data_IF_552920272388
#
_entry.id   IF_552920272388
#
_cell.length_a   1.000
_cell.length_b   1.000
_cell.length_c   1.000
_cell.angle_alpha   90.00
_cell.angle_beta   90.00
_cell.angle_gamma   90.00
#
_symmetry.space_group_name_H-M   'P 1'
#
loop_
_entity.id
_entity.type
_entity.pdbx_description
1 polymer ?
#
# COMPACT_ATOMS: atom_id res chain seq x y z
N UNK A 1 -15.05 -16.72 34.25
CA UNK A 1 -14.00 -16.18 34.60
C UNK A 1 -14.24 -15.09 33.01
N UNK A 2 -14.99 -13.78 33.76
CA UNK A 2 -14.96 -12.83 32.56
C UNK A 2 -13.72 -12.38 32.29
N UNK A 3 -13.11 -12.57 31.39
CA UNK A 3 -11.88 -12.02 30.72
C UNK A 3 -11.76 -10.23 30.42
N UNK A 4 -12.84 -10.10 29.82
CA UNK A 4 -13.31 -8.37 29.79
C UNK A 4 -14.63 -7.91 29.03
N UNK A 5 -14.96 -7.55 29.72
CA UNK A 5 -16.76 -6.99 29.23
C UNK A 5 -16.13 -5.34 28.85
N UNK A 6 -16.31 -5.35 27.74
CA UNK A 6 -16.14 -3.87 26.85
C UNK A 6 -17.61 -3.71 26.62
N UNK A 7 -18.28 -2.88 27.77
CA UNK A 7 -19.31 -2.39 27.04
C UNK A 7 -19.59 -1.35 26.75
N UNK A 8 -19.09 -0.96 25.47
CA UNK A 8 -18.84 0.71 24.64
C UNK A 8 -19.65 0.81 24.27
N UNK A 9 -20.38 2.04 25.09
CA UNK A 9 -21.60 2.64 25.03
C UNK A 9 -21.87 3.28 23.17
N UNK A 10 -23.66 3.18 22.73
CA UNK A 10 -23.76 3.62 21.45
C UNK A 10 -22.85 5.09 21.04
N UNK A 11 -22.74 5.98 22.15
CA UNK A 11 -22.17 7.17 21.86
C UNK A 11 -20.19 6.60 21.59
N UNK A 12 -19.39 6.22 22.44
CA UNK A 12 -18.90 6.12 22.30
C UNK A 12 -18.04 4.82 20.94
N UNK A 13 -19.13 4.23 20.48
CA UNK A 13 -18.54 3.69 19.32
C UNK A 13 -19.07 4.39 18.01
N UNK A 14 -19.75 5.56 18.23
CA UNK A 14 -19.80 6.24 17.34
C UNK A 14 -18.48 7.32 16.99
N UNK A 15 -18.26 7.99 18.38
CA UNK A 15 -17.08 8.67 18.03
C UNK A 15 -15.79 7.94 17.89
N UNK A 16 -15.40 6.49 17.84
CA UNK A 16 -14.29 5.72 17.35
C UNK A 16 -14.56 5.66 16.36
N UNK A 17 -15.81 5.24 15.39
CA UNK A 17 -15.89 5.30 14.44
C UNK A 17 -15.64 6.44 13.33
N UNK A 18 -16.12 7.22 13.96
CA UNK A 18 -15.71 8.73 13.24
C UNK A 18 -14.12 9.60 13.69
N UNK A 19 -13.73 9.19 14.86
CA UNK A 19 -12.28 9.78 14.73
C UNK A 19 -11.46 7.98 13.77
N UNK A 20 -11.46 6.82 13.56
CA UNK A 20 -11.18 5.82 12.97
C UNK A 20 -10.93 6.24 11.30
N UNK A 21 -12.19 6.80 10.82
CA UNK A 21 -12.43 7.34 9.80
C UNK A 21 -11.57 8.88 9.15
N UNK A 22 -11.87 9.60 9.99
CA UNK A 22 -10.85 10.77 10.16
C UNK A 22 -9.08 10.48 10.51
N UNK A 23 -9.11 9.36 10.99
CA UNK A 23 -7.42 8.84 11.03
C UNK A 23 -7.20 8.30 9.61
N UNK A 24 -8.36 7.62 8.97
CA UNK A 24 -7.95 6.73 7.99
C UNK A 24 -7.75 8.12 6.92
N UNK A 25 -8.79 8.74 6.77
CA UNK A 25 -8.46 9.66 5.97
C UNK A 25 -7.54 11.00 5.87
N UNK A 26 -7.12 11.15 6.70
CA UNK A 26 -5.68 12.27 6.97
C UNK A 26 -4.52 11.75 6.84
N UNK A 27 -4.35 10.38 6.95
CA UNK A 27 -3.19 9.57 7.22
C UNK A 27 -2.96 9.27 4.94
N UNK A 28 -4.43 9.09 4.53
CA UNK A 28 -4.10 8.76 2.85
C UNK A 28 -3.43 10.00 2.63
N UNK A 29 -4.72 10.93 2.69
CA UNK A 29 -3.97 12.67 2.56
C UNK A 29 -2.46 13.00 2.44
N UNK A 30 -2.33 12.68 3.85
CA UNK A 30 -0.85 13.16 4.02
C UNK A 30 0.02 11.95 3.09
N UNK A 31 -0.07 10.61 2.92
CA UNK A 31 0.46 10.05 1.65
C UNK A 31 0.54 10.44 0.77
N UNK A 32 -1.13 10.80 -0.11
CA UNK A 32 -1.16 11.47 -0.89
C UNK A 32 0.10 12.26 -1.38
N UNK A 33 0.35 13.19 -0.52
CA UNK A 33 0.85 14.66 -0.29
C UNK A 33 2.24 14.60 -0.29
N UNK A 34 2.50 13.63 -0.05
CA UNK A 34 4.21 12.67 -0.10
C UNK A 34 4.23 12.45 -1.32
N UNK A 35 3.45 11.42 -1.99
CA UNK A 35 3.63 10.98 -2.94
C UNK A 35 3.77 12.01 -4.03
N UNK A 36 3.05 13.01 -3.91
CA UNK A 36 2.70 14.04 -4.82
C UNK A 36 4.19 14.76 -5.26
N UNK A 37 4.77 15.15 -4.07
CA UNK A 37 6.08 15.66 -3.77
C UNK A 37 7.09 15.19 -4.08
N UNK A 38 7.24 13.66 -4.14
CA UNK A 38 8.01 13.03 -4.34
C UNK A 38 8.17 12.40 -5.47
N UNK A 39 7.23 12.05 -6.23
CA UNK A 39 6.47 11.43 -7.52
C UNK A 39 5.97 12.48 -8.12
N UNK A 40 6.53 11.94 -9.88
CA UNK A 40 4.73 12.74 -10.59
C UNK A 40 3.41 12.36 -10.10
N UNK A 41 2.43 12.88 -11.01
CA UNK A 41 1.01 12.61 -10.84
C UNK A 41 0.54 11.61 -11.04
N UNK A 42 1.30 10.67 -11.93
CA UNK A 42 0.28 9.41 -12.28
C UNK A 42 0.99 8.42 -11.50
N UNK A 43 2.40 8.34 -10.93
CA UNK A 43 2.55 7.44 -9.97
C UNK A 43 1.77 8.12 -8.95
N UNK A 44 1.64 9.08 -8.59
CA UNK A 44 0.63 8.76 -7.48
C UNK A 44 -0.82 8.75 -7.82
N UNK A 45 -1.65 8.23 -8.72
CA UNK A 45 -2.41 7.57 -8.94
C UNK A 45 -2.61 6.22 -8.92
N UNK A 46 -1.29 6.02 -9.52
CA UNK A 46 -1.52 4.27 -9.24
C UNK A 46 -1.13 3.96 -7.76
N UNK A 47 -0.33 4.34 -6.94
CA UNK A 47 -0.03 4.10 -5.88
C UNK A 47 -1.50 4.45 -4.87
N UNK A 48 -2.18 5.42 -5.13
CA UNK A 48 -3.70 5.81 -4.41
C UNK A 48 -4.93 4.38 -5.03
N UNK A 49 -5.10 4.16 -6.00
CA UNK A 49 -5.21 3.28 -6.46
C UNK A 49 -5.42 1.94 -5.77
N UNK A 50 -3.93 1.40 -5.65
CA UNK A 50 -3.21 0.13 -4.97
C UNK A 50 -3.95 0.70 -3.72
N UNK A 51 -3.50 1.62 -2.63
CA UNK A 51 -3.87 1.70 -1.57
C UNK A 51 -5.53 1.49 -0.94
N UNK A 52 -6.28 2.09 -1.92
CA UNK A 52 -7.94 1.73 -1.83
C UNK A 52 -8.09 0.61 -1.93
N UNK A 53 -7.60 0.00 -3.20
CA UNK A 53 -7.77 -1.60 -3.21
C UNK A 53 -7.25 -2.53 -1.96
N UNK A 54 -6.32 -2.02 -1.28
CA UNK A 54 -5.80 -2.85 -0.26
C UNK A 54 -6.79 -2.83 0.92
N UNK A 55 -6.88 -1.64 1.31
CA UNK A 55 -8.26 -1.24 2.35
C UNK A 55 -9.27 -1.74 2.21
N UNK A 56 -9.84 -1.81 1.45
CA UNK A 56 -11.41 -2.46 0.40
C UNK A 56 -11.32 -4.14 0.76
N UNK A 57 -10.03 -4.50 0.71
CA UNK A 57 -10.25 -5.75 -0.03
C UNK A 57 -9.44 -6.32 1.44
N UNK A 58 -8.96 -5.67 2.23
CA UNK A 58 -8.85 -6.07 3.89
C UNK A 58 -10.14 -5.53 4.82
N UNK A 59 -10.72 -4.68 4.47
CA UNK A 59 -12.31 -5.21 5.27
C UNK A 59 -13.27 -6.00 4.75
N UNK A 60 -13.36 -5.85 3.27
CA UNK A 60 -14.08 -7.09 2.87
C UNK A 60 -13.79 -8.25 3.48
N UNK A 61 -12.42 -8.21 3.44
CA UNK A 61 -12.32 -10.02 4.13
C UNK A 61 -13.20 -10.09 5.57
N UNK A 62 -12.94 -9.14 6.23
CA UNK A 62 -13.31 -9.13 7.77
C UNK A 62 -14.99 -8.78 7.81
N UNK A 63 -15.84 -7.97 6.05
CA UNK A 63 -16.76 -8.19 6.57
C UNK A 63 -17.60 -9.54 6.42
N UNK A 64 -16.79 -10.39 4.98
CA UNK A 64 -17.03 -11.65 4.57
C UNK A 64 -17.15 -12.81 5.94
N UNK A 65 -16.08 -12.95 6.71
CA UNK A 65 -16.16 -13.68 7.67
C UNK A 65 -16.18 -13.08 8.87
N UNK A 66 -17.36 -11.96 8.89
CA UNK A 66 -18.36 -11.22 9.79
C UNK A 66 -17.75 -11.56 11.46
N UNK A 67 -16.67 -10.67 11.48
CA UNK A 67 -15.57 -10.30 12.38
C UNK A 67 -15.30 -8.96 12.37
N UNK A 68 -15.58 -8.83 14.01
CA UNK A 68 -15.93 -7.48 14.91
C UNK A 68 -14.99 -6.66 14.30
N UNK A 69 -14.92 -5.52 13.98
CA UNK A 69 -14.46 -4.56 13.79
C UNK A 69 -14.54 -3.48 14.98
N UNK A 70 -12.66 -3.78 15.50
CA UNK A 70 -12.69 -2.85 16.69
C UNK A 70 -11.47 -1.64 16.72
N UNK A 71 -11.11 -1.04 17.65
CA UNK A 71 -9.93 -0.28 17.40
C UNK A 71 -8.58 -0.96 17.04
N UNK A 72 -8.86 -1.72 17.50
CA UNK A 72 -7.07 -3.23 16.56
C UNK A 72 -7.09 -2.95 15.17
N UNK A 73 -8.28 -3.12 14.76
CA UNK A 73 -8.32 -3.34 13.34
C UNK A 73 -8.22 -1.97 12.43
N UNK A 74 -9.09 -1.28 13.09
CA UNK A 74 -8.61 0.94 12.84
C UNK A 74 -7.02 0.94 12.93
N UNK A 75 -6.27 0.82 13.60
CA UNK A 75 -5.05 0.51 13.84
C UNK A 75 -4.09 -0.49 12.35
N UNK A 76 -4.35 -1.53 12.61
CA UNK A 76 -4.04 -2.21 11.56
C UNK A 76 -4.48 -2.28 10.30
N UNK A 77 -5.45 -1.00 9.81
CA UNK A 77 -5.88 -0.70 8.80
C UNK A 77 -4.78 0.59 8.24
N UNK A 78 -4.29 1.48 8.96
CA UNK A 78 -3.16 2.17 9.30
C UNK A 78 -2.47 1.98 8.97
N UNK A 79 -1.68 0.69 9.39
CA UNK A 79 -0.26 0.19 9.36
C UNK A 79 -0.47 -0.17 8.07
N UNK A 80 -0.97 -0.88 7.63
CA UNK A 80 -1.44 -1.93 6.07
C UNK A 80 -0.87 -0.82 5.44
N UNK A 81 -1.50 0.68 4.87
CA UNK A 81 -1.35 1.84 4.59
C UNK A 81 -0.18 1.92 4.37
N UNK A 82 0.50 2.44 5.43
CA UNK A 82 2.45 2.22 5.44
C UNK A 82 2.83 1.56 4.87
N UNK A 83 2.45 0.41 5.10
CA UNK A 83 3.18 -0.79 4.78
C UNK A 83 3.32 -1.39 3.39
N UNK A 84 1.92 -1.27 2.63
CA UNK A 84 2.07 -1.60 1.14
C UNK A 84 2.63 -0.49 0.29
N UNK A 85 2.59 1.12 1.24
CA UNK A 85 3.17 1.64 0.65
C UNK A 85 4.75 2.06 0.30
N UNK A 86 5.91 1.26 1.37
CA UNK A 86 6.92 0.69 1.03
C UNK A 86 7.26 0.44 0.07
N UNK A 87 6.79 -1.03 -0.10
CA UNK A 87 6.83 -1.45 -1.69
C UNK A 87 6.88 -0.95 -2.61
N UNK A 88 5.45 -0.24 -2.95
CA UNK A 88 4.76 0.68 -4.16
C UNK A 88 6.41 2.03 -4.35
N UNK A 89 6.44 2.27 -3.52
CA UNK A 89 7.65 3.70 -3.47
C UNK A 89 8.56 2.67 -3.96
N UNK A 90 9.51 1.51 -3.51
CA UNK A 90 10.61 1.00 -3.97
C UNK A 90 10.70 0.57 -5.80
N UNK A 91 9.77 0.08 -5.85
CA UNK A 91 9.31 -0.23 -6.80
C UNK A 91 9.34 0.97 -8.18
N UNK A 92 8.68 2.16 -7.37
CA UNK A 92 8.45 3.36 -8.60
C UNK A 92 9.16 4.06 -8.79
N UNK A 93 10.33 4.26 -7.57
CA UNK A 93 11.66 5.00 -7.48
C UNK A 93 12.54 4.07 -8.82
N UNK A 94 12.31 2.72 -8.80
CA UNK A 94 13.36 1.93 -9.76
C UNK A 94 12.44 2.11 -11.20
N UNK A 95 11.65 2.06 -11.18
CA UNK A 95 11.09 2.30 -12.86
C UNK A 95 11.62 4.07 -13.23
N UNK A 96 11.45 4.95 -12.28
CA UNK A 96 11.64 5.98 -12.29
C UNK A 96 13.40 5.70 -13.00
N UNK A 97 14.11 5.51 -12.17
CA UNK A 97 15.76 4.84 -12.24
C UNK A 97 15.92 4.35 -13.75
N UNK A 98 15.30 3.51 -13.93
CA UNK A 98 15.19 2.78 -15.57
C UNK A 98 14.75 3.85 -16.43
N UNK A 99 13.77 4.62 -16.33
CA UNK A 99 13.45 5.57 -17.73
C UNK A 99 14.06 6.55 -17.76
N UNK A 100 15.24 6.65 -16.91
CA UNK A 100 16.73 7.30 -17.11
C UNK A 100 17.45 6.48 -18.16
N UNK A 101 17.16 5.60 -17.28
CA UNK A 101 18.65 4.48 -17.79
C UNK A 101 18.13 4.50 -19.52
N UNK A 102 16.81 3.50 -19.62
CA UNK A 102 16.38 3.33 -20.87
C UNK A 102 15.75 4.12 -22.21
N UNK A 103 16.23 4.71 -22.81
CA UNK A 103 15.19 5.70 -23.62
C UNK A 103 14.48 5.01 -24.80
N UNK A 104 14.56 4.02 -25.45
CA UNK A 104 13.78 3.26 -26.25
C UNK A 104 13.10 1.81 -25.97
N UNK A 105 13.11 1.77 -24.83
CA UNK A 105 11.92 0.81 -24.47
C UNK A 105 10.45 0.74 -24.22
N UNK A 106 9.59 -0.22 -23.79
CA UNK A 106 8.41 0.44 -24.18
C UNK A 106 8.29 0.52 -22.47
N UNK A 107 7.09 1.44 -21.82
CA UNK A 107 6.83 1.23 -20.64
C UNK A 107 6.58 -0.13 -20.17
N UNK A 108 5.69 -1.25 -20.68
CA UNK A 108 5.51 -2.71 -20.11
C UNK A 108 6.94 -3.26 -19.52
N UNK A 109 8.05 -3.21 -21.23
CA UNK A 109 8.86 -4.02 -21.05
C UNK A 109 10.00 -3.47 -19.62
N UNK A 110 9.65 -1.50 -19.47
CA UNK A 110 10.32 -0.89 -18.55
C UNK A 110 10.19 -1.14 -17.08
N UNK A 111 8.54 -1.62 -16.78
CA UNK A 111 8.39 -1.65 -15.47
C UNK A 111 8.25 -3.48 -15.35
N UNK A 112 8.48 -3.83 -16.30
CA UNK A 112 8.48 -5.55 -15.79
C UNK A 112 10.10 -5.66 -15.59
N UNK A 113 10.94 -5.24 -16.53
CA UNK A 113 12.67 -5.33 -15.80
C UNK A 113 12.67 -4.50 -14.39
N UNK A 114 11.67 -3.51 -13.80
CA UNK A 114 11.91 -2.83 -12.99
C UNK A 114 11.35 -3.27 -11.27
N UNK A 115 10.10 -4.31 -12.28
CA UNK A 115 9.29 -4.91 -11.06
C UNK A 115 10.54 -6.10 -10.78
N UNK A 116 11.24 -7.04 -11.87
CA UNK A 116 11.89 -8.23 -11.08
C UNK A 116 13.03 -7.98 -10.64
N UNK A 117 13.66 -6.51 -10.42
CA UNK A 117 15.00 -5.99 -9.87
C UNK A 117 14.66 -5.52 -8.71
N UNK A 118 13.29 -5.66 -8.30
CA UNK A 118 13.08 -5.10 -6.76
C UNK A 118 12.28 -6.50 -6.13
N UNK A 119 12.04 -7.35 -6.83
CA UNK A 119 10.65 -8.46 -6.34
C UNK A 119 11.27 -9.35 -5.49
N UNK A 120 12.93 -9.63 -5.92
CA UNK A 120 13.45 -10.40 -4.00
C UNK A 120 13.57 -9.39 -3.03
N UNK A 121 13.37 -8.60 -2.88
CA UNK A 121 13.88 -7.38 -2.04
C UNK A 121 12.18 -7.25 -1.13
N UNK A 122 11.19 -6.92 -2.19
CA UNK A 122 10.05 -7.36 -2.18
C UNK A 122 9.10 -8.39 -0.80
N UNK A 123 9.66 -9.39 -1.73
CA UNK A 123 9.18 -10.98 -1.55
C UNK A 123 9.68 -11.45 -0.23
N UNK A 124 11.53 -10.79 0.30
CA UNK A 124 11.93 -11.14 1.52
C UNK A 124 11.20 -10.37 2.56
N UNK A 125 11.24 -8.82 2.07
CA UNK A 125 10.15 -7.87 3.08
C UNK A 125 9.02 -8.68 3.55
N UNK A 126 8.14 -9.11 3.00
CA UNK A 126 6.96 -9.81 2.79
C UNK A 126 6.51 -10.82 3.84
N UNK A 127 7.47 -11.66 3.28
CA UNK A 127 7.95 -13.23 3.98
C UNK A 127 8.03 -12.97 5.43
N UNK A 128 9.45 -12.27 5.97
CA UNK A 128 9.52 -12.25 6.91
C UNK A 128 8.51 -10.93 7.81
N UNK A 129 7.91 -10.22 7.47
CA UNK A 129 6.76 -9.89 8.36
C UNK A 129 5.60 -10.67 8.25
N UNK A 130 5.32 -11.90 7.33
CA UNK A 130 4.13 -12.73 7.49
C UNK A 130 4.66 -13.72 8.51
N UNK A 131 5.73 -14.15 8.79
CA UNK A 131 6.39 -14.78 9.92
C UNK A 131 6.15 -14.00 11.19
N UNK A 132 6.34 -12.61 11.36
CA UNK A 132 6.24 -12.22 12.30
C UNK A 132 4.65 -12.60 13.22
N UNK A 133 3.95 -11.93 12.08
CA UNK A 133 2.23 -11.61 12.18
C UNK A 133 1.81 -12.82 12.30
N UNK A 134 2.33 -14.13 11.71
CA UNK A 134 2.13 -15.47 12.12
C UNK A 134 2.64 -16.10 13.79
N UNK A 135 3.83 -15.32 14.15
CA UNK A 135 3.71 -15.63 15.77
C UNK A 135 3.04 -15.11 16.21
N UNK A 136 2.64 -13.54 16.05
CA UNK A 136 1.45 -12.88 17.14
C UNK A 136 0.44 -13.53 16.83
N UNK A 137 -0.31 -14.02 15.93
CA UNK A 137 -1.70 -14.51 15.67
C UNK A 137 -1.97 -15.67 16.45
N UNK A 138 -0.55 -16.70 16.03
CA UNK A 138 -0.72 -18.02 17.47
C UNK A 138 -0.24 -17.73 18.91
N UNK A 139 0.77 -16.97 18.86
CA UNK A 139 1.03 -16.86 20.51
C UNK A 139 0.61 -15.73 21.12
N UNK A 140 0.11 -14.72 20.26
CA UNK A 140 -0.02 -13.02 20.43
C UNK A 140 -1.32 -13.48 21.85
N UNK A 141 -1.85 -14.01 21.62
CA UNK A 141 -3.92 -14.08 22.77
C UNK A 141 -4.56 -13.12 21.79
N UNK A 142 -5.69 -13.42 22.52
CA UNK A 142 -7.25 -13.36 21.86
C UNK A 142 -6.99 -11.74 21.64
N UNK A 143 -6.38 -10.78 22.33
CA UNK A 143 -6.56 -8.99 21.88
C UNK A 143 -5.67 -8.92 20.52
N UNK A 144 -4.74 -9.71 20.60
CA UNK A 144 -3.37 -9.50 18.97
C UNK A 144 -4.47 -10.18 17.63
N UNK A 145 -5.41 -11.26 18.20
CA UNK A 145 -5.31 -12.12 16.96
C UNK A 145 -5.97 -11.45 15.63
N UNK A 146 -7.26 -10.24 15.92
CA UNK A 146 -8.09 -9.56 15.12
C UNK A 146 -7.04 -8.55 14.32
N UNK A 147 -6.26 -8.44 15.07
CA UNK A 147 -5.19 -6.99 14.87
C UNK A 147 -3.80 -7.89 14.00
N UNK A 148 -3.26 -9.40 14.22
CA UNK A 148 -2.46 -9.87 13.39
C UNK A 148 -3.38 -10.32 12.30
N UNK A 149 -4.76 -11.02 12.38
CA UNK A 149 -5.10 -11.13 10.91
C UNK A 149 -5.11 -10.13 10.10
N UNK A 150 -5.94 -9.10 10.27
CA UNK A 150 -5.88 -7.77 9.33
C UNK A 150 -4.74 -7.77 8.64
N UNK A 151 -3.54 -7.50 9.59
CA UNK A 151 -2.23 -7.18 8.94
C UNK A 151 -1.84 -8.33 7.69
N UNK A 152 -1.88 -9.62 8.25
CA UNK A 152 -1.58 -10.77 7.49
C UNK A 152 -2.15 -10.66 6.29
N UNK A 153 -3.74 -10.50 6.09
CA UNK A 153 -3.78 -10.23 4.93
C UNK A 153 -3.97 -8.95 4.04
N UNK A 154 -3.39 -7.97 4.74
CA UNK A 154 -3.20 -6.50 4.44
C UNK A 154 -1.93 -6.47 3.68
N UNK A 155 -0.69 -7.48 4.64
CA UNK A 155 0.34 -7.68 3.96
C UNK A 155 0.77 -8.52 2.47
N UNK A 156 -0.18 -9.44 2.64
CA UNK A 156 -0.48 -10.15 1.11
C UNK A 156 -1.14 -9.78 0.33
N UNK A 157 -1.78 -8.92 0.30
CA UNK A 157 -2.79 -7.95 -0.56
C UNK A 157 -1.77 -6.88 -0.73
N UNK A 158 -1.28 -6.13 -0.09
CA UNK A 158 -0.55 -5.01 -0.55
C UNK A 158 0.57 -5.24 -1.27
N UNK A 159 1.65 -6.48 -1.40
CA UNK A 159 2.79 -7.03 -1.75
C UNK A 159 1.93 -7.18 -3.58
N UNK A 160 0.85 -7.84 -3.50
CA UNK A 160 0.39 -8.03 -4.66
C UNK A 160 -0.14 -6.59 -5.17
N UNK A 161 -0.69 -5.91 -4.53
CA UNK A 161 -1.44 -4.78 -5.40
C UNK A 161 -0.37 -4.00 -5.94
N UNK A 162 0.83 -3.42 -4.66
CA UNK A 162 2.37 -2.77 -4.79
C UNK A 162 3.12 -3.58 -6.27
N UNK A 163 2.95 -5.06 -6.97
CA UNK A 163 3.38 -5.33 -7.84
C UNK A 163 3.06 -5.43 -9.64
N UNK A 164 1.22 -5.27 -8.67
CA UNK A 164 0.30 -5.45 -10.31
C UNK A 164 -0.43 -4.32 -10.23
N UNK A 165 -1.56 -3.62 -9.87
CA UNK A 165 -2.19 -2.49 -9.48
C UNK A 165 -1.62 -1.45 -9.92
N UNK A 166 -0.73 -0.72 -8.64
CA UNK A 166 0.12 0.18 -8.73
C UNK A 166 0.78 0.60 -10.48
N UNK A 167 1.56 -0.11 -10.85
CA UNK A 167 2.49 -0.59 -12.09
C UNK A 167 1.14 -0.69 -13.13
N UNK A 168 0.43 -1.53 -13.17
CA UNK A 168 -0.86 -1.43 -14.43
C UNK A 168 -1.49 0.18 -14.76
N UNK A 169 -1.49 0.91 -13.70
CA UNK A 169 -1.73 2.35 -13.82
C UNK A 169 -0.64 2.93 -14.96
N UNK A 170 0.07 2.58 -14.29
CA UNK A 170 1.87 3.71 -14.93
C UNK A 170 1.76 2.96 -16.44
N UNK A 171 1.23 1.71 -16.78
CA UNK A 171 1.52 1.27 -17.85
C UNK A 171 0.43 2.22 -19.10
N UNK A 172 -0.92 2.01 -18.43
CA UNK A 172 -2.04 2.50 -19.05
C UNK A 172 -2.19 3.82 -19.08
N UNK A 173 -1.58 4.71 -18.54
CA UNK A 173 -1.08 6.32 -18.33
C UNK A 173 0.28 6.66 -19.57
N UNK A 174 0.50 5.43 -20.01
CA UNK A 174 1.60 5.70 -20.89
C UNK A 174 3.07 7.14 -20.23
N UNK A 175 3.36 6.58 -19.06
CA UNK A 175 4.05 7.42 -18.19
C UNK A 175 5.31 8.07 -19.70
N UNK A 176 5.97 7.12 -20.44
CA UNK A 176 6.97 7.74 -21.59
C UNK A 176 6.48 8.63 -21.81
N UNK A 177 5.37 9.24 -22.30
CA UNK A 177 5.01 10.63 -23.50
C UNK A 177 5.23 11.85 -22.72
N UNK A 178 5.61 11.39 -21.71
CA UNK A 178 6.00 12.99 -20.44
C UNK A 178 6.99 12.97 -20.40
N UNK A 179 7.82 11.92 -20.35
CA UNK A 179 9.99 12.12 -20.35
C UNK A 179 10.33 12.71 -21.17
N UNK A 180 9.55 12.30 -22.60
CA UNK A 180 10.09 13.42 -23.93
C UNK A 180 9.84 14.51 -23.74
N UNK A 181 8.58 15.03 -23.28
CA UNK A 181 8.56 16.66 -23.35
C UNK A 181 9.04 17.27 -22.62
N UNK A 182 9.51 16.93 -21.30
CA UNK A 182 10.74 17.65 -20.42
C UNK A 182 11.83 17.69 -20.82
N UNK A 183 12.62 16.84 -21.50
CA UNK A 183 13.99 17.23 -22.17
C UNK A 183 14.04 17.60 -23.64
N UNK A 184 13.38 18.35 -24.39
CA UNK A 184 13.44 19.05 -25.46
C UNK A 184 14.93 19.60 -26.12
N UNK A 185 15.92 20.24 -24.83
CA UNK A 185 16.61 21.00 -25.07
C UNK A 185 17.91 20.52 -24.71
N UNK A 186 18.49 19.03 -24.11
CA UNK A 186 19.88 19.33 -23.82
C UNK A 186 20.27 18.37 -24.87
N UNK A 187 19.89 18.10 -26.19
CA UNK A 187 20.51 17.92 -27.29
C UNK A 187 21.18 19.22 -28.55
N UNK A 188 21.04 20.02 -27.84
CA UNK A 188 21.68 20.91 -28.76
C UNK A 188 22.84 21.77 -28.15
N UNK A 189 24.19 21.11 -27.24
CA UNK A 189 25.61 21.83 -26.84
C UNK A 189 26.26 20.58 -27.22
N UNK A 190 26.74 20.56 -28.67
CA UNK A 190 28.44 20.20 -29.15
C UNK A 190 28.86 21.40 -29.51
#
# INVERSE_FOLDING_TARGET
DFRRVENVGPKVSAELLKSGIIAITLSLALMLIYIWIRFEWQFSLGAILALFHDVIVTLGVFSLFSLEINLSIIAAVLTIVGYSMNDTVVIFDRVRENLRKYSDIKIFELTNISINETLSRTLITSITTLLALLSIFFFGGEILKGFSLAMIFGVIFGTYSSIYIANTVLVRLNVLSLIHISEPTRRLRI
#
